data_IF_800767020901
#
_entry.id   IF_800767020901
#
_cell.length_a   1.000
_cell.length_b   1.000
_cell.length_c   1.000
_cell.angle_alpha   90.00
_cell.angle_beta   90.00
_cell.angle_gamma   90.00
#
_symmetry.space_group_name_H-M   'P 1'
#
loop_
_entity.id
_entity.type
_entity.pdbx_description
1 polymer ?
#
# COMPACT_ATOMS: atom_id res chain seq x y z
N UNK A 1 -18.39 10.85 -44.75
CA UNK A 1 -16.64 10.93 -44.72
C UNK A 1 -16.04 10.57 -43.14
N UNK A 2 -15.75 8.91 -43.14
CA UNK A 2 -15.59 8.58 -41.83
C UNK A 2 -13.98 8.96 -41.10
N UNK A 3 -14.15 9.95 -39.53
CA UNK A 3 -12.55 10.54 -39.64
C UNK A 3 -12.29 9.40 -38.45
N UNK A 4 -11.38 8.98 -39.42
CA UNK A 4 -10.16 8.05 -38.94
C UNK A 4 -8.99 9.27 -37.37
N UNK A 5 -9.47 8.32 -36.39
CA UNK A 5 -8.90 8.91 -34.98
C UNK A 5 -7.57 7.94 -35.31
N UNK A 6 -6.30 8.86 -35.14
CA UNK A 6 -5.29 8.30 -34.74
C UNK A 6 -5.03 7.65 -33.96
N UNK A 7 -5.10 6.36 -33.59
CA UNK A 7 -4.77 5.26 -32.56
C UNK A 7 -3.36 6.68 -31.72
N UNK A 8 -3.51 6.35 -30.31
CA UNK A 8 -2.95 7.68 -29.42
C UNK A 8 -1.37 6.88 -29.40
N UNK A 9 -0.34 7.51 -29.70
CA UNK A 9 0.83 7.32 -29.90
C UNK A 9 1.40 6.95 -28.57
N UNK A 10 1.82 5.52 -28.14
CA UNK A 10 1.98 5.32 -26.75
C UNK A 10 3.34 5.89 -26.58
N UNK A 11 3.95 6.01 -25.34
CA UNK A 11 5.24 7.05 -25.25
C UNK A 11 5.66 6.62 -24.08
N UNK A 12 6.73 6.06 -24.07
CA UNK A 12 7.77 5.33 -22.91
C UNK A 12 7.97 6.62 -22.17
N UNK A 13 8.13 6.57 -21.36
CA UNK A 13 8.14 7.64 -19.84
C UNK A 13 9.97 7.21 -19.64
N UNK A 14 10.83 8.17 -19.48
CA UNK A 14 12.29 7.71 -18.76
C UNK A 14 11.99 6.93 -17.63
N UNK A 15 13.07 5.97 -17.37
CA UNK A 15 12.45 5.46 -16.00
C UNK A 15 12.57 5.97 -14.93
N UNK A 16 12.15 5.97 -13.55
CA UNK A 16 12.16 6.44 -12.35
C UNK A 16 13.17 6.50 -11.75
N UNK A 17 14.43 6.32 -12.11
CA UNK A 17 15.92 6.05 -11.25
C UNK A 17 16.05 6.54 -9.75
N UNK A 18 15.43 8.07 -9.69
CA UNK A 18 15.25 8.69 -8.40
C UNK A 18 14.41 7.78 -7.30
N UNK A 19 13.62 7.04 -7.95
CA UNK A 19 12.67 6.33 -6.68
C UNK A 19 13.55 5.64 -6.66
N UNK A 20 13.71 4.31 -7.37
CA UNK A 20 14.30 2.94 -7.65
C UNK A 20 15.74 3.19 -6.79
N UNK A 21 16.44 4.36 -6.86
CA UNK A 21 18.00 4.53 -6.19
C UNK A 21 17.39 5.06 -4.64
N UNK A 22 16.77 5.66 -4.07
CA UNK A 22 16.35 6.04 -2.88
C UNK A 22 15.59 4.36 -2.20
N UNK A 23 15.37 3.32 -2.85
CA UNK A 23 15.05 1.77 -1.99
C UNK A 23 16.22 1.63 -2.09
N UNK A 24 17.02 0.89 -1.45
CA UNK A 24 17.96 -0.04 -0.69
C UNK A 24 18.04 -1.40 -1.30
N UNK A 25 19.14 -1.34 -2.67
CA UNK A 25 18.91 -2.71 -2.83
C UNK A 25 19.10 -4.28 -1.99
N UNK A 26 19.88 -4.10 -1.03
CA UNK A 26 20.20 -4.88 0.24
C UNK A 26 20.19 -4.38 1.47
N UNK A 27 19.77 -4.99 2.19
CA UNK A 27 19.78 -4.62 3.81
C UNK A 27 20.41 -5.58 4.65
N UNK A 28 20.95 -5.01 5.99
CA UNK A 28 21.77 -5.62 6.71
C UNK A 28 20.93 -6.42 7.37
N UNK A 29 20.73 -7.89 7.83
CA UNK A 29 19.15 -8.64 8.81
C UNK A 29 20.71 -9.36 9.91
N UNK A 30 20.83 -8.25 11.12
CA UNK A 30 21.77 -9.03 12.05
C UNK A 30 22.97 -9.06 10.65
N UNK A 31 24.09 -10.41 11.04
CA UNK A 31 24.99 -11.06 10.00
C UNK A 31 24.75 -11.38 8.60
N UNK A 32 23.61 -11.64 8.06
CA UNK A 32 23.26 -11.57 6.75
C UNK A 32 22.62 -10.00 6.08
N UNK A 33 23.41 -10.26 4.47
CA UNK A 33 22.90 -9.13 3.69
C UNK A 33 21.55 -9.59 3.06
N UNK A 34 20.90 -9.24 2.82
CA UNK A 34 19.49 -9.61 2.48
C UNK A 34 18.93 -9.05 1.11
N UNK A 35 18.76 -9.61 0.49
CA UNK A 35 18.39 -8.67 -1.20
C UNK A 35 16.71 -8.51 -1.16
N UNK A 36 16.25 -6.76 -1.12
CA UNK A 36 15.31 -6.34 -1.46
C UNK A 36 14.59 -6.49 -2.68
N UNK A 37 13.61 -7.47 -2.38
CA UNK A 37 12.27 -7.16 -3.82
C UNK A 37 11.50 -6.51 -3.92
N UNK A 38 11.18 -5.91 -4.80
CA UNK A 38 9.89 -5.04 -4.80
C UNK A 38 8.61 -5.95 -5.00
N UNK A 39 7.71 -6.58 -4.27
CA UNK A 39 6.69 -7.39 -4.31
C UNK A 39 5.65 -7.03 -4.64
N UNK A 40 5.08 -5.46 -4.02
CA UNK A 40 3.83 -5.25 -4.61
C UNK A 40 3.56 -3.73 -5.25
N UNK A 41 2.96 -2.96 -6.04
CA UNK A 41 3.05 -1.61 -6.37
C UNK A 41 2.03 -1.01 -6.58
N UNK A 42 1.56 0.03 -6.16
CA UNK A 42 0.22 1.03 -6.33
C UNK A 42 0.68 2.52 -6.37
N UNK A 43 -0.40 3.19 -7.33
CA UNK A 43 0.32 4.97 -7.02
C UNK A 43 -0.78 5.68 -7.58
N UNK A 44 -1.10 6.28 -7.42
CA UNK A 44 -2.06 7.51 -7.14
C UNK A 44 -1.35 8.82 -7.76
N UNK A 45 -2.11 10.10 -8.03
CA UNK A 45 -1.61 11.27 -8.74
C UNK A 45 -0.76 12.15 -7.29
N UNK A 46 -0.60 11.61 -6.21
CA UNK A 46 0.33 12.23 -5.10
C UNK A 46 1.16 11.33 -4.34
N UNK A 47 1.00 9.84 -4.65
CA UNK A 47 1.88 8.69 -3.85
C UNK A 47 2.06 7.91 -4.46
N UNK A 48 3.23 7.52 -4.78
CA UNK A 48 3.61 5.59 -5.53
C UNK A 48 4.06 4.94 -4.11
N UNK A 49 3.34 4.09 -4.05
CA UNK A 49 3.59 2.89 -2.81
C UNK A 49 4.33 1.86 -3.17
N UNK A 50 5.29 1.48 -2.70
CA UNK A 50 5.51 0.50 -3.29
C UNK A 50 6.32 -0.85 -1.93
N UNK A 51 5.57 -2.15 -1.99
CA UNK A 51 5.89 -2.88 -0.73
C UNK A 51 7.08 -3.72 -1.18
N UNK A 52 7.66 -4.40 -0.04
CA UNK A 52 8.86 -5.35 -0.55
C UNK A 52 8.75 -6.51 0.62
N UNK A 53 9.47 -7.43 -0.25
CA UNK A 53 10.45 -8.57 0.52
C UNK A 53 10.29 -8.52 2.17
N UNK A 54 10.78 -7.57 2.57
CA UNK A 54 11.55 -7.48 3.65
C UNK A 54 10.63 -6.77 5.07
N UNK A 55 9.23 -6.85 4.21
CA UNK A 55 8.45 -6.13 5.27
C UNK A 55 8.42 -4.54 5.42
N UNK A 56 8.72 -3.81 4.34
CA UNK A 56 8.91 -2.23 4.20
C UNK A 56 8.04 -1.54 3.28
N UNK A 57 6.93 -0.68 3.28
CA UNK A 57 6.47 -0.27 2.53
C UNK A 57 7.20 0.98 2.40
N UNK A 58 7.79 1.41 0.90
CA UNK A 58 8.10 2.78 0.59
C UNK A 58 7.06 3.61 -0.06
N UNK A 59 7.46 5.08 0.42
CA UNK A 59 5.85 5.74 -0.16
C UNK A 59 6.61 6.70 -0.77
N UNK A 60 7.15 6.88 -1.83
CA UNK A 60 7.06 8.10 -2.50
C UNK A 60 5.99 9.55 -2.39
N UNK A 61 6.14 10.55 -2.25
CA UNK A 61 5.31 11.89 -2.09
C UNK A 61 5.88 12.50 -3.83
N UNK A 62 4.69 12.25 -4.68
CA UNK A 62 5.45 13.22 -5.86
C UNK A 62 5.40 14.56 -5.55
N UNK A 63 4.35 15.24 -4.66
CA UNK A 63 4.93 16.65 -4.59
C UNK A 63 5.86 17.19 -3.43
N UNK A 64 6.73 16.18 -2.93
CA UNK A 64 7.51 16.89 -2.07
C UNK A 64 8.64 16.13 -2.46
N UNK A 65 9.27 15.26 -3.84
CA UNK A 65 9.87 14.70 -3.96
C UNK A 65 10.59 14.05 -3.21
N UNK A 66 9.82 13.66 -1.98
CA UNK A 66 10.83 12.77 -0.84
C UNK A 66 9.94 11.20 -0.78
N UNK A 67 10.43 10.65 -0.26
CA UNK A 67 10.47 8.85 0.33
C UNK A 67 10.63 9.11 1.50
N UNK A 68 9.23 8.34 2.20
CA UNK A 68 9.46 8.06 3.13
C UNK A 68 9.29 6.36 3.14
N UNK A 69 9.70 5.42 4.35
CA UNK A 69 9.74 4.43 4.69
C UNK A 69 8.53 3.72 5.77
N UNK A 70 8.21 3.00 5.67
CA UNK A 70 7.48 2.43 7.22
C UNK A 70 7.74 0.89 6.85
N UNK A 71 7.76 0.28 8.62
CA UNK A 71 8.06 -0.68 8.90
C UNK A 71 6.11 -1.10 9.22
N UNK A 72 6.64 -2.52 8.78
CA UNK A 72 5.46 -3.55 9.41
C UNK A 72 5.79 -4.08 10.63
N UNK A 73 5.24 -3.99 11.71
CA UNK A 73 5.65 -3.98 13.11
C UNK A 73 5.56 -5.83 13.46
N UNK A 74 6.49 -6.45 13.90
CA UNK A 74 7.18 -7.53 14.51
C UNK A 74 7.97 -8.09 13.70
N UNK A 75 7.51 -8.97 12.83
CA UNK A 75 8.26 -9.96 11.92
C UNK A 75 8.37 -9.55 10.34
N UNK A 76 9.66 -9.45 9.98
CA UNK A 76 10.26 -9.15 8.44
C UNK A 76 9.46 -9.85 7.44
N UNK A 77 8.03 -9.43 7.06
CA UNK A 77 7.06 -10.97 6.75
C UNK A 77 7.14 -9.83 5.46
N UNK A 78 7.05 -10.74 3.96
CA UNK A 78 6.88 -9.85 2.64
C UNK A 78 5.68 -9.46 2.48
N UNK A 79 5.25 -8.12 1.96
CA UNK A 79 4.36 -7.74 1.51
C UNK A 79 3.71 -8.23 0.37
N UNK A 80 3.00 -8.44 0.32
CA UNK A 80 2.01 -9.30 -1.12
C UNK A 80 1.16 -8.46 -1.95
N UNK A 81 0.89 -7.23 -1.45
CA UNK A 81 -0.12 -6.32 -1.44
C UNK A 81 -0.28 -4.73 -1.15
N UNK A 82 -0.40 -3.91 -2.33
CA UNK A 82 -0.38 -2.66 -1.56
C UNK A 82 -1.62 -2.07 -2.55
N UNK A 83 -2.36 -0.94 -2.12
CA UNK A 83 -3.77 -0.36 -2.34
C UNK A 83 -3.37 0.86 -1.60
N UNK A 84 -3.54 2.32 -2.30
CA UNK A 84 -3.81 3.47 -2.45
C UNK A 84 -5.11 4.03 -2.16
N UNK A 85 -5.49 4.50 -1.65
CA UNK A 85 -6.42 5.33 -1.43
C UNK A 85 -6.32 7.08 -1.07
N UNK A 86 -6.76 8.01 -1.91
CA UNK A 86 -6.93 9.14 -1.86
C UNK A 86 -8.43 9.82 -2.31
N UNK A 87 -9.02 9.66 -1.01
CA UNK A 87 -10.20 10.03 -1.48
C UNK A 87 -10.38 11.48 -0.34
N UNK A 88 -10.75 10.75 0.72
CA UNK A 88 -10.75 12.08 1.89
C UNK A 88 -9.77 12.38 2.61
N UNK A 89 -9.28 11.16 3.31
CA UNK A 89 -7.43 10.55 3.81
C UNK A 89 -6.98 10.02 2.88
N UNK A 90 -5.92 10.24 2.90
CA UNK A 90 -4.25 9.53 2.13
C UNK A 90 -4.18 8.06 2.96
N UNK A 91 -4.95 7.23 2.62
CA UNK A 91 -4.67 5.70 3.42
C UNK A 91 -3.91 5.01 2.44
N UNK A 92 -2.78 4.17 3.00
CA UNK A 92 -2.42 2.95 2.23
C UNK A 92 -2.75 1.40 3.50
N UNK A 93 -3.10 0.72 2.06
CA UNK A 93 -3.67 -0.89 2.68
C UNK A 93 -2.47 -1.67 2.14
N UNK A 94 -2.03 -2.39 3.13
CA UNK A 94 -0.81 -2.98 2.86
C UNK A 94 -1.00 -4.77 3.53
N UNK A 95 -0.95 -6.13 2.54
CA UNK A 95 -1.42 -7.38 2.77
C UNK A 95 -0.06 -7.81 2.68
N UNK A 96 0.80 -8.82 3.95
CA UNK A 96 1.46 -9.71 3.49
C UNK A 96 1.45 -10.92 3.45
N UNK A 97 2.71 -12.08 3.11
CA UNK A 97 2.49 -13.27 2.42
C UNK A 97 2.12 -14.02 4.36
N UNK A 98 1.98 -13.17 5.72
CA UNK A 98 1.37 -14.18 6.37
C UNK A 98 -0.47 -13.97 6.74
N UNK A 99 -0.49 -13.29 5.81
CA UNK A 99 -2.35 -12.72 6.31
C UNK A 99 -2.70 -11.84 7.07
N UNK A 100 -1.46 -10.99 7.01
CA UNK A 100 -2.01 -9.92 8.17
C UNK A 100 -2.60 -8.65 6.82
N UNK A 101 -3.24 -7.23 7.48
CA UNK A 101 -3.44 -6.55 6.99
C UNK A 101 -2.87 -5.21 7.25
N UNK A 102 -2.74 -4.14 7.17
CA UNK A 102 -2.57 -3.05 7.80
C UNK A 102 -2.86 -2.33 7.15
N UNK A 103 -2.80 -0.73 8.06
CA UNK A 103 -3.88 0.30 7.35
C UNK A 103 -2.91 1.45 7.63
N UNK A 104 -2.39 2.26 6.94
CA UNK A 104 -1.68 3.38 7.31
C UNK A 104 -1.95 4.38 6.43
N UNK A 105 -2.42 5.42 7.29
CA UNK A 105 -3.26 7.02 7.75
C UNK A 105 -2.03 7.58 7.62
N UNK A 106 -1.83 8.26 6.14
CA UNK A 106 -0.79 8.91 5.45
C UNK A 106 -1.00 10.46 6.29
N UNK A 107 -0.11 11.17 6.52
CA UNK A 107 0.36 12.65 6.76
C UNK A 107 0.45 13.34 5.46
N UNK A 108 -1.26 14.00 5.52
CA UNK A 108 -1.27 15.40 4.74
C UNK A 108 -0.79 16.54 4.87
N UNK A 109 0.02 16.99 4.20
CA UNK A 109 0.49 18.39 4.28
C UNK A 109 -0.44 19.56 4.36
N UNK A 110 -1.99 19.08 3.32
CA UNK A 110 -3.08 20.00 3.77
C UNK A 110 -2.98 20.42 5.06
N UNK A 111 -3.64 21.28 5.35
CA UNK A 111 -4.72 22.06 6.83
C UNK A 111 -5.70 21.74 6.82
N UNK A 112 -6.30 21.58 7.88
CA UNK A 112 -7.12 20.65 7.90
C UNK A 112 -7.32 18.75 7.99
N UNK A 113 -5.96 18.15 7.14
CA UNK A 113 -5.62 17.06 7.63
C UNK A 113 -5.17 16.34 8.76
N UNK A 114 -5.03 14.54 8.51
CA UNK A 114 -3.96 14.30 9.57
C UNK A 114 -2.67 14.76 9.71
N UNK A 115 -2.41 15.27 10.87
CA UNK A 115 -1.11 15.58 11.07
C UNK A 115 0.02 14.28 11.47
N UNK A 116 -0.38 13.22 12.08
CA UNK A 116 0.41 12.15 12.40
C UNK A 116 -0.27 11.02 11.75
N UNK A 117 0.99 9.99 11.37
CA UNK A 117 0.92 8.88 10.72
C UNK A 117 -0.06 7.82 11.77
N UNK A 118 -1.18 7.25 11.79
CA UNK A 118 -1.76 6.22 12.53
C UNK A 118 -1.63 5.23 11.40
N UNK A 119 -1.78 4.24 12.03
CA UNK A 119 -1.28 2.75 11.51
C UNK A 119 -2.39 1.65 12.65
N UNK A 120 -2.78 0.76 11.74
CA UNK A 120 -4.40 -0.10 12.21
C UNK A 120 -3.66 -1.71 11.74
N UNK A 121 -3.53 -2.60 12.52
CA UNK A 121 -3.54 -3.82 12.06
C UNK A 121 -4.70 -4.72 12.42
N UNK A 122 -4.77 -5.15 11.36
CA UNK A 122 -6.14 -6.35 10.83
C UNK A 122 -5.32 -7.60 10.70
N UNK A 123 -5.39 -8.37 12.20
CA UNK A 123 -4.81 -9.67 12.03
C UNK A 123 -6.12 -10.58 12.47
N UNK A 124 -5.30 -11.81 12.39
CA UNK A 124 -6.25 -12.90 12.59
C UNK A 124 -7.17 -13.55 11.60
N UNK A 125 -7.73 -12.34 10.47
CA UNK A 125 -8.53 -12.87 9.70
C UNK A 125 -8.07 -13.45 8.13
N UNK A 126 -7.40 -13.36 7.82
CA UNK A 126 -6.35 -14.22 7.11
C UNK A 126 -5.60 -15.23 7.76
N UNK A 127 -5.25 -16.54 7.11
CA UNK A 127 -4.49 -17.26 7.63
C UNK A 127 -2.96 -18.11 6.29
N UNK A 128 -3.37 -16.69 5.43
CA UNK A 128 -2.77 -17.35 4.37
C UNK A 128 -2.49 -16.01 3.48
N UNK A 129 -1.62 -16.21 2.49
CA UNK A 129 -0.63 -14.68 1.67
C UNK A 129 -2.09 -14.23 1.45
N UNK A 130 -2.20 -12.47 1.53
CA UNK A 130 -3.28 -11.75 1.32
C UNK A 130 -2.99 -11.44 -0.59
N UNK A 131 -3.34 -12.12 -1.27
CA UNK A 131 -3.45 -11.31 -2.85
C UNK A 131 -4.09 -10.43 -3.33
N UNK A 132 -5.12 -9.79 -2.63
CA UNK A 132 -5.79 -9.05 -3.20
C UNK A 132 -6.63 -7.88 -2.37
N UNK A 133 -6.06 -6.74 -2.20
CA UNK A 133 -6.57 -5.66 -1.78
C UNK A 133 -7.35 -4.53 -2.67
N UNK A 134 -8.63 -4.22 -1.79
CA UNK A 134 -9.18 -3.23 -3.26
C UNK A 134 -9.94 -2.44 -2.21
N UNK A 135 -9.86 -0.96 -2.59
CA UNK A 135 -11.18 0.10 -1.31
C UNK A 135 -12.45 0.26 -2.04
N UNK A 136 -13.33 0.50 -1.01
CA UNK A 136 -14.58 0.93 -1.68
C UNK A 136 -14.38 2.31 -2.12
N UNK A 137 -15.22 2.81 -3.19
CA UNK A 137 -15.51 4.12 -3.64
C UNK A 137 -15.09 5.08 -2.50
N UNK A 138 -16.02 4.96 -1.75
CA UNK A 138 -16.75 6.16 -0.42
C UNK A 138 -15.12 6.19 0.51
N UNK A 139 -14.45 4.71 0.49
CA UNK A 139 -13.08 4.78 1.67
C UNK A 139 -13.17 3.71 2.99
N UNK A 140 -14.72 3.72 3.58
CA UNK A 140 -15.08 3.01 4.76
C UNK A 140 -14.82 2.13 4.74
N UNK A 141 -14.70 1.03 3.52
CA UNK A 141 -14.03 -0.48 3.30
C UNK A 141 -13.25 -1.16 3.07
N UNK A 142 -12.51 -1.82 3.14
CA UNK A 142 -11.49 -2.23 2.95
C UNK A 142 -11.94 -3.91 2.45
N UNK A 143 -11.79 -4.08 1.47
CA UNK A 143 -11.90 -5.88 1.30
C UNK A 143 -10.32 -6.27 0.98
N UNK A 144 -10.31 -7.32 1.43
CA UNK A 144 -8.89 -8.31 1.47
C UNK A 144 -9.28 -10.07 1.05
N UNK A 145 -8.79 -10.08 -0.03
CA UNK A 145 -8.44 -11.49 -0.12
C UNK A 145 -7.14 -12.61 -0.31
N UNK A 146 -7.48 -13.86 0.17
CA UNK A 146 -6.16 -14.37 0.27
C UNK A 146 -5.70 -15.43 -0.80
N UNK A 147 -4.82 -16.36 -0.77
CA UNK A 147 -4.70 -17.34 -1.86
C UNK A 147 -5.30 -18.57 -1.47
N UNK A 148 -6.83 -18.48 -0.30
CA UNK A 148 -7.22 -19.96 0.15
C UNK A 148 -8.75 -19.10 -0.40
N UNK A 149 -8.81 -18.32 -1.50
CA UNK A 149 -10.35 -17.53 -1.92
C UNK A 149 -10.99 -17.39 -0.85
N UNK A 150 -10.43 -16.95 0.89
CA UNK A 150 -11.27 -16.53 1.67
C UNK A 150 -11.35 -14.38 0.64
N UNK A 151 -12.84 -13.91 1.03
CA UNK A 151 -12.98 -12.85 1.13
C UNK A 151 -13.09 -11.91 2.40
N UNK A 152 -12.59 -10.82 2.70
CA UNK A 152 -12.77 -10.38 4.39
C UNK A 152 -13.40 -8.85 3.61
N UNK A 153 -14.25 -8.68 4.44
CA UNK A 153 -14.42 -7.10 4.29
C UNK A 153 -14.01 -6.44 5.64
N UNK A 154 -13.28 -5.54 6.22
CA UNK A 154 -13.30 -4.49 7.02
C UNK A 154 -13.83 -2.81 7.09
N UNK A 155 -14.59 -2.61 8.43
CA UNK A 155 -15.05 -1.14 8.30
C UNK A 155 -13.85 -0.40 8.34
N UNK A 156 -13.25 0.62 7.87
CA UNK A 156 -12.39 1.75 8.38
C UNK A 156 -12.98 2.89 8.88
N UNK A 157 -13.38 2.57 10.47
CA UNK A 157 -13.72 4.21 10.93
C UNK A 157 -12.67 4.64 11.84
N UNK A 158 -12.20 5.70 11.35
CA UNK A 158 -11.01 6.65 11.84
C UNK A 158 -11.56 7.65 13.19
N UNK A 159 -12.40 7.63 13.45
CA UNK A 159 -12.67 8.15 14.38
C UNK A 159 -13.10 7.78 15.85
N UNK A 160 -13.56 6.29 15.71
CA UNK A 160 -13.77 4.98 16.65
C UNK A 160 -12.45 4.13 16.44
N UNK A 161 -12.05 3.74 17.46
CA UNK A 161 -10.88 2.79 17.89
C UNK A 161 -11.41 1.56 17.37
N UNK A 162 -11.97 1.13 16.12
CA UNK A 162 -12.77 -0.09 16.14
C UNK A 162 -13.35 -0.55 14.76
N UNK A 163 -12.32 -1.53 13.80
CA UNK A 163 -12.28 -2.38 13.05
C UNK A 163 -13.35 -3.41 13.13
N UNK A 164 -14.95 -2.93 13.24
CA UNK A 164 -16.06 -3.66 13.24
C UNK A 164 -16.52 -4.71 12.16
N UNK A 165 -16.30 -5.76 12.83
CA UNK A 165 -16.18 -7.00 11.87
C UNK A 165 -18.15 -7.31 12.01
N UNK A 166 -18.47 -7.79 10.39
CA UNK A 166 -19.90 -8.25 10.55
C UNK A 166 -19.33 -9.42 9.12
N UNK A 167 -19.69 -10.38 9.29
CA UNK A 167 -19.80 -11.64 8.47
C UNK A 167 -21.33 -11.08 7.77
N UNK A 168 -21.16 -11.87 6.54
CA UNK A 168 -22.59 -12.15 6.15
C UNK A 168 -23.10 -13.34 6.66
#
# INVERSE_FOLDING_TARGET
MATHTTPPLLKEFCPLYYLLNSIPAKVQKGFRSVLVYLTALDASSDYIAVGSSIGMLYLYCRRLSQMNKYNLEGKSEPVSAVKLLSCFDDLVAVGTASGRVALFQLVSPLPGRNKQLRRFDVVGLHKSTITALAWSPNGMKLFSGDDKGKVVYSSVDLDQVLLTQNQP
#
